data_IF_941338941943
#
_entry.id   IF_941338941943
#
_cell.length_a   1.000
_cell.length_b   1.000
_cell.length_c   1.000
_cell.angle_alpha   90.00
_cell.angle_beta   90.00
_cell.angle_gamma   90.00
#
_symmetry.space_group_name_H-M   'P 1'
#
loop_
_entity.id
_entity.type
_entity.pdbx_description
1 polymer ?
#
# COMPACT_ATOMS: atom_id res chain seq x y z
N UNK A 1 -55.04 31.55 -20.01
CA UNK A 1 -55.22 31.93 -18.32
C UNK A 1 -53.95 31.32 -17.55
N UNK A 2 -52.74 32.03 -16.98
CA UNK A 2 -51.56 31.73 -16.74
C UNK A 2 -51.16 30.66 -15.17
N UNK A 3 -50.54 29.66 -15.57
CA UNK A 3 -50.13 29.11 -14.39
C UNK A 3 -48.80 29.48 -13.67
N UNK A 4 -48.99 30.20 -13.10
CA UNK A 4 -47.77 30.79 -12.02
C UNK A 4 -47.50 29.43 -11.03
N UNK A 5 -45.87 28.97 -11.25
CA UNK A 5 -45.41 27.79 -10.70
C UNK A 5 -44.49 28.46 -9.69
N UNK A 6 -44.95 28.11 -8.35
CA UNK A 6 -43.97 28.43 -7.07
C UNK A 6 -42.79 27.71 -7.44
N UNK A 7 -41.83 29.36 -6.92
CA UNK A 7 -40.61 28.77 -6.74
C UNK A 7 -40.25 28.14 -5.32
N UNK A 8 -39.60 27.56 -5.09
CA UNK A 8 -38.86 27.29 -3.88
C UNK A 8 -37.87 28.24 -2.96
N UNK A 9 -38.62 28.91 -1.67
CA UNK A 9 -37.35 29.78 -1.27
C UNK A 9 -35.77 29.59 -1.22
N UNK A 10 -34.86 30.94 -1.48
CA UNK A 10 -33.58 30.79 -1.23
C UNK A 10 -33.64 31.12 0.31
N UNK A 11 -32.43 30.19 0.58
CA UNK A 11 -31.90 30.79 1.77
C UNK A 11 -30.70 31.25 1.69
N UNK A 12 -30.58 32.16 1.97
CA UNK A 12 -29.65 33.04 2.35
C UNK A 12 -28.03 32.73 3.84
N UNK A 13 -28.59 31.30 3.90
CA UNK A 13 -27.33 31.18 4.90
C UNK A 13 -26.19 30.66 4.55
N UNK A 14 -25.48 31.71 4.57
CA UNK A 14 -24.10 30.91 4.54
C UNK A 14 -23.43 29.96 5.42
N UNK A 15 -23.56 28.79 5.34
CA UNK A 15 -23.40 28.18 6.06
C UNK A 15 -22.15 27.66 5.73
N UNK A 16 -20.66 27.93 6.20
CA UNK A 16 -19.63 27.31 5.85
C UNK A 16 -19.30 26.23 6.50
N UNK A 17 -19.89 25.41 5.83
CA UNK A 17 -18.94 23.22 6.09
C UNK A 17 -18.05 23.35 5.29
N UNK A 18 -16.81 23.40 6.08
CA UNK A 18 -15.92 22.76 5.69
C UNK A 18 -15.65 21.31 5.89
N UNK A 19 -16.46 20.40 5.17
CA UNK A 19 -17.08 19.04 5.41
C UNK A 19 -15.32 18.47 4.73
N UNK A 20 -14.00 18.38 5.74
CA UNK A 20 -12.90 17.36 5.19
C UNK A 20 -13.57 15.93 5.03
N UNK A 21 -14.23 15.49 4.02
CA UNK A 21 -14.70 14.46 4.04
C UNK A 21 -13.31 13.52 4.51
N UNK A 22 -12.87 13.26 5.52
CA UNK A 22 -11.79 12.52 5.68
C UNK A 22 -12.47 10.72 5.07
N UNK A 23 -12.03 10.08 4.11
CA UNK A 23 -12.55 8.78 3.78
C UNK A 23 -12.58 7.89 5.40
N UNK A 24 -14.10 7.32 5.41
CA UNK A 24 -14.35 6.98 6.33
C UNK A 24 -12.60 5.42 6.50
N UNK A 25 -12.22 5.59 7.49
CA UNK A 25 -11.05 4.39 7.50
C UNK A 25 -11.86 3.47 8.41
N UNK A 26 -13.02 3.19 7.88
CA UNK A 26 -14.09 1.75 7.94
C UNK A 26 -14.20 0.83 7.17
N UNK A 27 -13.53 1.08 6.06
CA UNK A 27 -13.84 -0.10 4.79
C UNK A 27 -12.89 -1.51 5.36
N UNK A 28 -12.15 -1.68 6.61
CA UNK A 28 -11.47 -2.71 6.79
C UNK A 28 -12.21 -3.94 7.66
N UNK A 29 -13.17 -4.58 7.07
CA UNK A 29 -13.84 -5.73 8.06
C UNK A 29 -12.41 -6.70 8.31
N UNK A 30 -12.30 -7.40 9.61
CA UNK A 30 -11.62 -8.54 9.55
C UNK A 30 -11.78 -9.73 9.35
N UNK A 31 -12.39 -9.85 7.89
CA UNK A 31 -12.64 -10.85 7.30
C UNK A 31 -11.97 -10.96 5.77
N UNK A 32 -10.86 -10.42 5.75
CA UNK A 32 -10.03 -10.03 4.85
C UNK A 32 -8.44 -10.11 4.80
N UNK A 33 -8.48 -10.50 6.22
CA UNK A 33 -7.24 -11.35 6.48
C UNK A 33 -6.36 -10.02 7.10
N UNK A 34 -7.17 -8.90 6.75
CA UNK A 34 -5.84 -7.75 7.04
C UNK A 34 -5.92 -7.76 8.45
N UNK A 35 -4.09 -7.54 9.21
CA UNK A 35 -3.73 -7.05 9.95
C UNK A 35 -2.82 -5.53 10.04
N UNK A 36 -3.38 -4.70 10.78
CA UNK A 36 -3.11 -3.28 11.16
C UNK A 36 -1.50 -3.47 10.82
N UNK A 37 -0.69 -2.79 10.54
CA UNK A 37 1.05 -2.56 11.24
C UNK A 37 1.05 -2.42 12.31
N UNK A 38 2.11 -2.96 12.93
CA UNK A 38 2.42 -2.89 14.30
C UNK A 38 3.32 -2.03 14.64
N UNK A 39 3.42 -1.56 16.00
CA UNK A 39 4.16 -0.36 16.06
C UNK A 39 6.07 -0.95 15.47
N UNK A 40 6.18 -2.23 15.59
CA UNK A 40 7.94 -2.48 15.14
C UNK A 40 7.65 -2.44 13.74
N UNK A 41 6.44 -2.78 12.74
CA UNK A 41 6.30 -2.81 11.30
C UNK A 41 6.32 -1.46 10.88
N UNK A 42 6.38 0.16 11.73
CA UNK A 42 6.17 1.06 11.50
C UNK A 42 7.84 1.72 11.73
N UNK A 43 8.17 1.28 12.91
CA UNK A 43 9.70 1.73 13.21
C UNK A 43 10.94 1.31 11.87
N UNK A 44 10.46 -0.50 11.69
CA UNK A 44 10.88 -0.67 10.42
C UNK A 44 10.96 0.15 9.15
N UNK A 45 10.02 0.43 8.91
CA UNK A 45 9.45 1.11 7.89
C UNK A 45 10.41 2.20 7.83
N UNK A 46 10.44 3.07 8.95
CA UNK A 46 11.17 4.67 9.13
C UNK A 46 12.70 4.27 8.89
N UNK A 47 12.91 3.17 9.56
CA UNK A 47 14.39 2.68 9.38
C UNK A 47 15.00 3.12 7.67
N UNK A 48 14.23 1.90 7.37
CA UNK A 48 14.30 1.60 5.90
C UNK A 48 14.40 2.66 4.88
N UNK A 49 13.37 4.01 5.05
CA UNK A 49 13.36 4.85 4.32
C UNK A 49 14.21 6.23 4.83
N UNK A 50 14.69 6.34 6.29
CA UNK A 50 15.75 6.97 6.49
C UNK A 50 17.20 6.31 5.88
N UNK A 51 17.59 5.07 5.79
CA UNK A 51 18.69 4.31 4.57
C UNK A 51 18.40 4.89 3.45
N UNK A 52 17.33 5.05 2.40
CA UNK A 52 17.39 5.24 0.92
C UNK A 52 17.31 6.56 1.07
N UNK A 53 17.02 7.27 1.75
CA UNK A 53 17.04 9.18 1.98
C UNK A 53 18.56 9.27 2.09
N UNK A 54 19.47 8.29 2.46
CA UNK A 54 21.18 8.32 2.62
C UNK A 54 21.62 7.69 1.20
N UNK A 55 21.25 6.92 0.35
CA UNK A 55 21.63 6.49 -0.42
C UNK A 55 22.09 5.04 -0.69
N UNK A 56 21.17 4.25 0.72
CA UNK A 56 21.74 3.21 1.18
C UNK A 56 20.60 1.98 0.35
N UNK A 57 21.32 0.72 0.28
CA UNK A 57 20.32 -0.09 -0.30
C UNK A 57 19.83 -1.46 0.43
N UNK A 58 18.86 -2.16 0.89
CA UNK A 58 18.34 -2.81 1.73
C UNK A 58 18.89 -4.31 0.92
N UNK A 59 19.84 -5.12 1.35
CA UNK A 59 20.01 -6.46 0.67
C UNK A 59 19.57 -7.38 1.56
N UNK A 60 19.21 -8.94 1.19
CA UNK A 60 18.48 -9.85 1.88
C UNK A 60 19.35 -11.15 1.19
N UNK A 61 19.01 -12.54 2.18
CA UNK A 61 19.89 -13.38 1.63
C UNK A 61 18.98 -14.36 1.12
N UNK A 62 18.97 -14.93 -0.46
CA UNK A 62 18.28 -15.55 -0.58
C UNK A 62 18.46 -16.82 -0.36
N UNK A 63 17.17 -17.42 0.10
CA UNK A 63 16.87 -18.88 0.84
C UNK A 63 16.84 -19.83 0.28
N UNK A 64 17.25 -19.87 -1.20
CA UNK A 64 18.07 -21.20 -1.55
C UNK A 64 19.20 -21.27 -1.86
N UNK A 65 19.85 -20.07 -2.38
CA UNK A 65 21.59 -19.91 -2.30
C UNK A 65 22.32 -19.25 -1.43
N UNK A 66 21.82 -18.23 -0.23
CA UNK A 66 22.33 -17.82 0.39
C UNK A 66 22.94 -16.66 -0.06
N UNK A 67 23.33 -16.07 -1.46
CA UNK A 67 23.52 -14.95 -2.03
C UNK A 67 23.24 -13.63 -1.49
N UNK A 68 23.54 -12.63 -1.83
CA UNK A 68 22.76 -11.40 -0.95
C UNK A 68 22.43 -10.81 -2.34
N UNK A 69 20.81 -10.39 -2.19
CA UNK A 69 20.61 -9.55 -3.59
C UNK A 69 19.80 -8.46 -2.89
N UNK A 70 19.74 -7.40 -3.66
CA UNK A 70 19.21 -6.07 -3.41
C UNK A 70 18.27 -5.64 -4.73
N UNK A 71 18.54 -5.81 -5.50
CA UNK A 71 17.04 -5.92 -6.65
C UNK A 71 15.53 -5.97 -5.87
N UNK A 72 14.81 -4.99 -5.99
CA UNK A 72 13.22 -5.19 -5.06
C UNK A 72 12.80 -6.54 -5.64
N UNK A 73 12.97 -6.57 -6.60
CA UNK A 73 12.24 -8.45 -7.13
C UNK A 73 12.74 -8.79 -6.37
N UNK A 74 13.92 -9.00 -6.33
CA UNK A 74 14.91 -10.47 -5.75
C UNK A 74 14.29 -10.15 -3.74
N UNK A 75 14.54 -8.92 -3.25
CA UNK A 75 14.17 -9.01 -1.72
C UNK A 75 12.97 -9.21 -1.47
N UNK A 76 11.86 -8.40 -2.30
CA UNK A 76 10.22 -9.00 -2.13
C UNK A 76 9.78 -10.57 -2.06
N UNK A 77 10.64 -11.61 -2.52
CA UNK A 77 10.71 -12.62 -3.49
C UNK A 77 11.66 -14.00 -2.15
N UNK A 78 12.54 -12.76 -1.74
CA UNK A 78 13.74 -13.71 -0.81
C UNK A 78 14.67 -14.86 -1.75
N UNK A 79 14.48 -14.15 -3.15
CA UNK A 79 14.84 -15.02 -3.75
C UNK A 79 15.80 -14.32 -4.83
N UNK A 80 17.44 -14.92 -5.07
CA UNK A 80 17.81 -14.47 -6.71
C UNK A 80 17.69 -14.92 -7.84
N UNK A 81 17.58 -13.88 -8.78
CA UNK A 81 17.49 -14.11 -9.89
C UNK A 81 18.12 -15.60 -10.71
N UNK A 82 18.72 -15.81 -10.50
CA UNK A 82 19.52 -17.08 -10.74
C UNK A 82 17.98 -18.75 -10.14
N UNK A 83 18.18 -18.30 -8.95
CA UNK A 83 17.43 -19.40 -8.43
C UNK A 83 15.49 -19.27 -8.51
N UNK A 84 15.27 -18.22 -8.84
CA UNK A 84 14.25 -18.11 -9.75
C UNK A 84 13.76 -18.57 -10.97
N UNK A 85 14.64 -18.84 -11.72
CA UNK A 85 14.41 -18.69 -13.10
C UNK A 85 14.91 -20.40 -12.81
N UNK A 86 15.69 -21.07 -12.17
CA UNK A 86 15.68 -22.57 -11.79
C UNK A 86 14.01 -23.24 -11.72
N UNK A 87 13.14 -22.30 -10.60
CA UNK A 87 11.85 -22.74 -10.26
C UNK A 87 11.14 -22.43 -11.21
N UNK A 88 11.36 -21.60 -11.91
CA UNK A 88 10.50 -21.33 -13.18
C UNK A 88 10.63 -22.47 -14.14
N UNK A 89 11.99 -23.04 -14.23
CA UNK A 89 11.86 -24.19 -15.28
C UNK A 89 11.70 -25.51 -14.94
N UNK A 90 11.63 -25.78 -13.44
CA UNK A 90 10.82 -27.06 -12.62
C UNK A 90 9.76 -26.92 -12.28
N UNK A 91 8.31 -26.03 -12.27
CA UNK A 91 7.73 -25.81 -12.12
C UNK A 91 6.81 -26.09 -13.78
N UNK A 92 8.08 -25.70 -15.00
CA UNK A 92 7.05 -26.24 -16.40
C UNK A 92 7.34 -27.28 -16.76
N UNK A 93 8.05 -27.87 -16.00
CA UNK A 93 8.59 -29.48 -16.60
C UNK A 93 7.78 -30.33 -15.63
N UNK A 94 6.49 -30.11 -15.29
CA UNK A 94 5.79 -30.61 -14.07
C UNK A 94 4.36 -30.23 -15.33
#
# INVERSE_FOLDING_TARGET
MTRTRKRPAVSDRATSTTTTLHPESSLHHRQDGYSAPTPDDRLDAEVIDAAKARGFAIAVRCTRCGQWVVAAKSVAAHLGPVCRAKLDAEAVSQ
#
